data_IF_277716647650
#
_entry.id   IF_277716647650
#
_cell.length_a   1.000
_cell.length_b   1.000
_cell.length_c   1.000
_cell.angle_alpha   90.00
_cell.angle_beta   90.00
_cell.angle_gamma   90.00
#
_symmetry.space_group_name_H-M   'P 1'
#
loop_
_entity.id
_entity.type
_entity.pdbx_description
1 polymer ?
#
# COMPACT_ATOMS: atom_id res chain seq x y z
N UNK A 1 23.86 -14.40 -13.74
CA UNK A 1 23.13 -13.31 -13.03
C UNK A 1 21.71 -13.81 -12.45
N UNK A 2 21.95 -13.74 -11.24
CA UNK A 2 20.36 -13.96 -10.70
C UNK A 2 19.67 -12.71 -10.59
N UNK A 3 18.27 -13.58 -11.72
CA UNK A 3 17.26 -12.57 -11.90
C UNK A 3 16.26 -13.11 -10.37
N UNK A 4 16.98 -12.72 -9.46
CA UNK A 4 15.78 -12.26 -8.18
C UNK A 4 14.38 -11.01 -8.72
N UNK A 5 13.93 -11.25 -9.19
CA UNK A 5 12.57 -10.74 -8.77
C UNK A 5 12.35 -9.31 -7.71
N UNK A 6 13.15 -8.43 -7.92
CA UNK A 6 12.82 -7.46 -6.79
C UNK A 6 11.76 -7.63 -6.50
N UNK A 7 11.49 -7.57 -5.35
CA UNK A 7 9.84 -8.65 -4.95
C UNK A 7 9.32 -7.00 -5.10
N UNK A 8 8.40 -7.13 -6.03
CA UNK A 8 7.78 -5.90 -6.46
C UNK A 8 6.65 -5.55 -5.46
N UNK A 9 7.09 -4.66 -4.73
CA UNK A 9 5.81 -4.27 -3.01
C UNK A 9 5.15 -3.38 -3.82
N UNK A 10 5.03 -2.56 -5.07
CA UNK A 10 3.96 -1.98 -5.61
C UNK A 10 3.18 -2.73 -5.86
N UNK A 11 2.13 -1.99 -5.62
CA UNK A 11 0.65 -1.89 -5.81
C UNK A 11 0.25 -1.58 -6.62
N UNK A 12 -0.71 -1.88 -7.65
CA UNK A 12 -1.32 -1.32 -8.77
C UNK A 12 -2.08 -0.15 -8.61
N UNK A 13 -2.34 0.84 -9.58
CA UNK A 13 -3.20 2.08 -9.51
C UNK A 13 -4.53 1.70 -8.82
N UNK A 14 -5.44 0.02 -9.66
CA UNK A 14 -6.42 0.12 -9.20
C UNK A 14 -6.36 -0.58 -7.64
N UNK A 15 -5.67 -0.85 -7.13
CA UNK A 15 -5.38 -1.29 -5.33
C UNK A 15 -5.44 -0.28 -4.38
N UNK A 16 -4.48 0.42 -4.99
CA UNK A 16 -3.94 2.40 -4.22
C UNK A 16 -5.58 2.71 -4.06
N UNK A 17 -6.20 3.01 -5.32
CA UNK A 17 -7.64 3.24 -5.38
C UNK A 17 -8.66 2.45 -4.53
N UNK A 18 -8.27 1.40 -4.13
CA UNK A 18 -9.36 0.36 -3.83
C UNK A 18 -8.65 1.01 -1.64
N UNK A 19 -8.06 0.85 -1.58
CA UNK A 19 -7.39 1.23 -0.62
C UNK A 19 -7.41 2.69 0.04
N UNK A 20 -7.62 3.56 -0.53
CA UNK A 20 -7.78 4.91 -0.10
C UNK A 20 -9.18 5.04 -0.54
N UNK A 21 -9.97 4.16 -1.07
CA UNK A 21 -11.38 4.42 -0.78
C UNK A 21 -12.17 3.98 0.36
N UNK A 22 -11.14 3.17 1.22
CA UNK A 22 -11.70 2.16 2.43
C UNK A 22 -11.02 2.91 3.39
N UNK A 23 -10.20 3.83 2.98
CA UNK A 23 -9.56 4.23 4.17
C UNK A 23 -9.18 5.80 4.07
N UNK A 24 -8.40 6.82 4.97
CA UNK A 24 -8.64 7.77 4.89
C UNK A 24 -7.03 8.36 3.99
N UNK A 25 -6.45 7.76 3.33
CA UNK A 25 -5.09 8.01 3.06
C UNK A 25 -5.20 7.99 1.26
N UNK A 26 -4.63 9.06 0.72
CA UNK A 26 -4.32 9.09 -0.77
C UNK A 26 -4.17 7.75 -0.94
N UNK A 27 -4.41 7.45 -2.68
CA UNK A 27 -3.84 6.74 -3.48
C UNK A 27 -2.22 6.24 -3.38
N UNK A 28 -1.23 7.68 -3.75
CA UNK A 28 -0.29 7.83 -3.40
C UNK A 28 0.17 7.16 -2.25
N UNK A 29 -0.38 7.66 -0.89
CA UNK A 29 -0.13 7.23 0.23
C UNK A 29 -0.44 5.87 0.24
N UNK A 30 -1.24 5.43 -0.12
CA UNK A 30 -1.20 3.62 -0.41
C UNK A 30 0.03 2.77 -0.79
N UNK A 31 0.10 3.50 -2.52
CA UNK A 31 1.40 3.10 -2.73
C UNK A 31 2.49 3.27 -2.07
N UNK A 32 2.62 4.62 -1.00
CA UNK A 32 4.30 4.86 -0.47
C UNK A 32 4.15 3.48 0.83
N UNK A 33 3.03 3.55 1.34
CA UNK A 33 2.99 2.19 2.33
C UNK A 33 3.37 1.37 1.85
N UNK A 34 2.68 0.71 1.09
CA UNK A 34 2.89 -0.89 0.23
C UNK A 34 4.36 -0.75 0.14
N UNK A 35 5.09 0.03 -0.63
CA UNK A 35 6.40 0.10 -1.05
C UNK A 35 7.61 -0.19 0.18
N UNK A 36 6.84 0.46 1.47
CA UNK A 36 7.81 0.87 2.70
C UNK A 36 7.41 -0.79 3.28
N UNK A 37 6.77 -0.70 3.45
CA UNK A 37 6.22 -1.91 4.25
C UNK A 37 5.51 -3.58 3.80
N UNK A 38 5.81 -3.12 2.73
CA UNK A 38 5.11 -4.73 1.18
C UNK A 38 3.70 -4.68 1.47
N UNK A 39 2.95 -4.58 0.41
CA UNK A 39 1.53 -4.74 -0.04
C UNK A 39 0.89 -5.66 1.27
N UNK A 40 1.12 -6.59 2.08
CA UNK A 40 -0.11 -6.81 2.78
C UNK A 40 0.21 -5.99 4.00
N UNK A 41 0.76 -5.73 4.50
CA UNK A 41 1.20 -4.37 5.46
C UNK A 41 0.50 -2.81 5.18
N UNK A 42 1.20 -2.45 4.32
CA UNK A 42 0.52 -1.15 3.37
C UNK A 42 -0.53 -1.12 4.04
N UNK A 43 -1.55 -2.15 3.59
CA UNK A 43 -3.29 -2.32 3.52
C UNK A 43 -3.30 -2.02 4.94
N UNK A 44 -2.84 -2.71 5.85
CA UNK A 44 -3.16 -2.36 7.52
C UNK A 44 -2.60 -1.90 8.23
N UNK A 45 -1.56 -0.87 7.32
CA UNK A 45 -1.44 0.46 7.91
C UNK A 45 -2.48 1.56 7.40
N UNK A 46 -2.60 1.43 6.17
CA UNK A 46 -3.50 2.51 5.66
C UNK A 46 -4.79 2.04 6.58
N UNK A 47 -5.30 1.16 7.42
CA UNK A 47 -6.53 0.97 7.73
C UNK A 47 -6.56 1.23 8.81
N UNK A 48 -5.36 1.70 9.65
CA UNK A 48 -5.39 1.95 10.80
C UNK A 48 -5.18 3.62 11.38
N UNK A 49 -5.44 4.48 10.20
CA UNK A 49 -4.77 5.75 9.96
C UNK A 49 -6.76 6.25 9.92
N UNK A 50 -7.22 5.36 9.59
CA UNK A 50 -8.92 5.63 9.76
C UNK A 50 -9.54 5.40 11.43
N UNK A 51 -9.08 5.16 12.16
CA UNK A 51 -9.46 4.69 13.03
C UNK A 51 -8.52 6.21 14.50
N UNK A 52 -7.36 6.12 14.20
CA UNK A 52 -6.87 7.32 14.80
C UNK A 52 -7.26 8.65 14.39
N UNK A 53 -8.41 9.22 13.77
CA UNK A 53 -9.00 10.61 13.77
C UNK A 53 -9.70 10.75 14.57
#
# INVERSE_FOLDING_TARGET
MTNTPSKDHRISDKEALRIAEQTDVSPQQAKDLAKEHGKAKGEQEARKTKDEG
#
